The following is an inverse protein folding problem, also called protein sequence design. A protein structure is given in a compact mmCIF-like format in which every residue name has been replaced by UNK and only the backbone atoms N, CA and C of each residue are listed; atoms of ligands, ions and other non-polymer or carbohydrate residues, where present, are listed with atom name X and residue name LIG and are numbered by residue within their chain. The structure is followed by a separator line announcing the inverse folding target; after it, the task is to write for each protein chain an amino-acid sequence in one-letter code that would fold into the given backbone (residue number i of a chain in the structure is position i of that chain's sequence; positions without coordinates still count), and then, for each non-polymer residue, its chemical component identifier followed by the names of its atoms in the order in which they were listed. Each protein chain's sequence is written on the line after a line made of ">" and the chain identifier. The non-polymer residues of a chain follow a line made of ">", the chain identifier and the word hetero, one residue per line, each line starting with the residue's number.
data_IF_668579040783
#
_entry.id   IF_668579040783
#
_cell.length_a   1.000
_cell.length_b   1.000
_cell.length_c   1.000
_cell.angle_alpha   90.00
_cell.angle_beta   90.00
_cell.angle_gamma   90.00
#
_symmetry.space_group_name_H-M   'P 1'
#
loop_
_entity.id
_entity.type
_entity.pdbx_description
1 polymer ?
#
# COMPACT_ATOMS: atom_id res chain seq x y z
N UNK A 1 20.41 36.18 32.94
CA UNK A 1 21.13 34.05 32.90
C UNK A 1 19.61 33.95 32.82
N UNK A 2 19.10 32.95 31.50
CA UNK A 2 18.50 32.31 31.44
C UNK A 2 18.64 31.09 30.85
N UNK A 3 18.02 30.74 31.66
CA UNK A 3 18.46 28.50 31.91
C UNK A 3 18.02 27.83 30.26
N UNK A 4 18.79 27.86 29.07
CA UNK A 4 18.04 26.58 27.70
C UNK A 4 17.76 25.45 28.09
N UNK A 5 16.26 24.86 28.41
CA UNK A 5 16.28 23.78 28.61
C UNK A 5 14.42 23.83 27.56
N UNK A 6 14.72 23.53 26.39
CA UNK A 6 13.55 23.38 25.39
C UNK A 6 14.01 22.17 24.46
N UNK A 7 13.90 21.04 25.51
CA UNK A 7 13.56 19.94 24.56
C UNK A 7 12.46 18.85 24.05
N UNK A 8 12.34 19.54 23.16
CA UNK A 8 11.41 19.08 22.47
C UNK A 8 10.34 18.47 23.50
N UNK A 9 9.33 18.31 23.66
CA UNK A 9 7.62 17.55 23.99
C UNK A 9 6.88 18.51 22.77
N UNK A 10 6.91 17.86 21.65
CA UNK A 10 6.15 18.48 20.35
C UNK A 10 4.72 16.99 19.95
N UNK A 11 3.59 17.29 21.22
CA UNK A 11 2.36 17.68 20.74
C UNK A 11 2.20 16.24 19.52
N UNK A 12 1.22 15.34 19.63
CA UNK A 12 0.74 14.30 19.05
C UNK A 12 -0.20 15.42 18.14
N UNK A 13 -0.22 15.37 17.23
CA UNK A 13 -1.34 16.47 16.14
C UNK A 13 -1.69 14.74 15.32
N UNK A 14 -3.20 14.55 15.47
CA UNK A 14 -4.37 13.88 14.92
C UNK A 14 -5.18 14.49 13.84
N UNK A 15 -4.14 15.51 13.01
CA UNK A 15 -4.59 16.45 12.31
C UNK A 15 -4.32 16.52 10.69
N UNK A 16 -3.98 15.28 10.18
CA UNK A 16 -3.45 15.55 8.62
C UNK A 16 -4.52 13.86 8.17
N UNK A 17 -5.72 13.77 8.37
CA UNK A 17 -6.34 13.14 7.62
C UNK A 17 -7.96 13.98 7.20
N UNK A 18 -7.96 14.37 6.25
CA UNK A 18 -8.85 15.69 5.64
C UNK A 18 -9.63 14.08 4.61
N UNK A 19 -10.57 14.08 4.92
CA UNK A 19 -11.51 12.91 4.36
C UNK A 19 -12.24 13.58 3.41
N UNK A 20 -12.03 13.83 1.97
CA UNK A 20 -12.61 14.18 0.93
C UNK A 20 -13.24 13.30 0.48
N UNK A 21 -14.29 13.36 0.74
CA UNK A 21 -15.03 12.09 -0.26
C UNK A 21 -15.98 13.01 -1.21
N UNK A 22 -15.23 12.88 -2.36
CA UNK A 22 -15.96 13.14 -4.10
C UNK A 22 -16.82 12.35 -4.20
N UNK A 23 -18.26 12.17 -3.59
CA UNK A 23 -19.38 10.76 -3.64
C UNK A 23 -19.84 11.21 -5.19
N UNK A 24 -18.47 10.56 -6.13
CA UNK A 24 -18.72 10.29 -7.40
C UNK A 24 -19.71 8.41 -6.92
N UNK A 25 -20.90 8.28 -7.42
CA UNK A 25 -21.13 6.92 -7.88
C UNK A 25 -20.04 5.60 -8.47
N UNK A 26 -19.30 5.50 -7.23
CA UNK A 26 -18.38 3.99 -7.54
C UNK A 26 -19.40 2.71 -7.65
N UNK A 27 -18.54 2.54 -9.13
CA UNK A 27 -19.75 1.04 -9.71
C UNK A 27 -19.04 -0.18 -8.32
N UNK A 28 -18.58 0.05 -8.49
CA UNK A 28 -17.38 -1.35 -7.42
C UNK A 28 -17.79 -1.13 -6.13
N UNK A 29 -17.98 -1.89 -5.38
CA UNK A 29 -18.36 -1.94 -3.86
C UNK A 29 -17.80 -2.86 -3.45
N UNK A 30 -16.80 -2.84 -1.93
CA UNK A 30 -16.30 -3.85 -1.89
C UNK A 30 -16.64 -4.69 -1.85
N UNK A 31 -16.55 -6.32 -1.28
CA UNK A 31 -15.14 -6.42 -1.16
C UNK A 31 -14.09 -6.05 -2.23
N UNK A 32 -12.94 -5.53 -2.03
CA UNK A 32 -11.79 -4.70 -3.29
C UNK A 32 -10.92 -5.87 -3.31
N UNK A 33 -10.51 -5.95 -4.76
CA UNK A 33 -9.40 -6.73 -4.93
C UNK A 33 -8.09 -5.48 -5.31
N UNK A 34 -7.52 -5.44 -4.32
CA UNK A 34 -6.21 -4.82 -3.76
C UNK A 34 -4.81 -5.29 -4.52
N UNK A 35 -4.16 -4.34 -5.01
CA UNK A 35 -2.64 -4.70 -5.54
C UNK A 35 -1.90 -3.92 -4.54
N UNK A 36 -1.17 -3.91 -3.98
CA UNK A 36 -0.35 -3.41 -3.28
C UNK A 36 1.65 -2.99 -3.66
N UNK A 37 2.21 -1.43 -3.90
CA UNK A 37 3.18 -1.56 -4.05
C UNK A 37 4.32 -0.48 -3.10
N UNK A 38 5.30 -1.93 -2.78
CA UNK A 38 6.24 -1.03 -1.79
C UNK A 38 7.66 -1.58 -1.95
N UNK A 39 8.31 -0.96 -1.69
CA UNK A 39 9.69 -1.56 -0.92
C UNK A 39 10.51 -1.49 0.47
N UNK A 40 10.18 -0.95 0.98
CA UNK A 40 10.94 -0.83 2.15
C UNK A 40 10.26 -0.77 3.64
N UNK A 41 10.87 -1.06 4.73
CA UNK A 41 10.33 -0.65 6.07
C UNK A 41 8.94 -0.42 6.23
N UNK A 42 8.81 0.96 5.66
CA UNK A 42 7.63 2.02 5.64
C UNK A 42 6.76 1.27 5.42
N UNK A 43 6.87 0.73 3.97
CA UNK A 43 5.41 -0.03 3.32
C UNK A 43 5.03 -0.75 4.01
N UNK A 44 5.73 -1.25 4.97
CA UNK A 44 6.13 -2.74 5.47
C UNK A 44 4.44 -2.01 6.81
N UNK A 45 4.95 -1.41 7.24
CA UNK A 45 3.42 -1.14 8.74
C UNK A 45 2.71 -0.66 7.53
N UNK A 46 2.28 -0.44 6.40
CA UNK A 46 0.96 -0.22 5.78
C UNK A 46 0.68 -1.61 5.38
N UNK A 47 1.62 -2.21 4.68
CA UNK A 47 1.12 -3.49 4.23
C UNK A 47 0.39 -4.48 5.53
N UNK A 48 0.84 -4.12 6.73
CA UNK A 48 0.39 -5.06 8.13
C UNK A 48 -1.22 -4.71 8.17
N UNK A 49 -1.14 -3.31 8.19
CA UNK A 49 -2.27 -3.15 8.43
C UNK A 49 -3.72 -3.27 7.65
N UNK A 50 -3.25 -3.12 6.03
CA UNK A 50 -4.05 -3.89 5.21
C UNK A 50 -4.11 -5.24 5.38
N UNK A 51 -3.06 -6.13 5.26
CA UNK A 51 -3.31 -7.32 5.53
C UNK A 51 -4.14 -7.96 6.80
N UNK A 52 -4.50 -7.39 7.95
CA UNK A 52 -5.41 -7.45 8.50
C UNK A 52 -6.97 -7.59 8.25
N UNK A 53 -7.19 -6.33 7.19
CA UNK A 53 -8.36 -5.94 6.71
C UNK A 53 -8.55 -7.01 5.46
N UNK A 54 -7.65 -7.91 5.04
CA UNK A 54 -7.76 -8.62 3.91
C UNK A 54 -8.02 -9.90 4.50
N UNK A 55 -7.71 -10.07 5.94
CA UNK A 55 -8.09 -11.40 6.52
C UNK A 55 -9.45 -11.31 7.45
N UNK A 56 -9.83 -9.84 7.49
CA UNK A 56 -11.14 -10.06 8.31
C UNK A 56 -12.16 -10.04 7.13
N UNK A 57 -12.05 -9.69 5.70
CA UNK A 57 -12.58 -10.03 4.63
C UNK A 57 -13.91 -9.43 4.46
N UNK A 58 -14.09 -8.32 5.55
CA UNK A 58 -14.92 -7.47 4.74
C UNK A 58 -15.01 -6.25 3.70
N UNK A 59 -13.73 -5.90 3.73
CA UNK A 59 -13.65 -4.52 2.65
C UNK A 59 -12.34 -4.94 1.87
N UNK A 60 -11.78 -6.22 1.52
CA UNK A 60 -10.73 -6.53 1.05
C UNK A 60 -10.99 -8.19 0.32
N UNK A 61 -11.32 -8.67 -1.27
CA UNK A 61 -11.56 -9.74 -1.04
C UNK A 61 -10.51 -10.39 -2.12
N UNK A 62 -9.38 -10.06 -2.41
CA UNK A 62 -8.24 -10.12 -2.65
C UNK A 62 -6.60 -8.83 -2.10
N UNK A 63 -5.86 -9.31 -1.93
CA UNK A 63 -4.09 -8.46 -1.50
C UNK A 63 -3.55 -9.34 -2.38
N UNK A 64 -2.73 -8.88 -3.48
CA UNK A 64 -1.16 -8.98 -3.85
C UNK A 64 -0.78 -7.65 -3.81
N UNK A 65 0.81 -8.04 -4.02
CA UNK A 65 2.25 -7.35 -3.98
C UNK A 65 3.43 -7.27 -4.74
N UNK A 66 3.22 -6.63 -5.30
CA UNK A 66 4.50 -5.95 -6.21
C UNK A 66 5.47 -5.48 -5.16
N UNK A 67 6.65 -6.09 -5.73
CA UNK A 67 8.31 -5.12 -4.97
C UNK A 67 9.04 -5.17 -5.99
N UNK A 68 10.33 -4.19 -5.94
CA UNK A 68 11.71 -4.78 -6.71
C UNK A 68 12.58 -5.33 -5.79
N UNK A 69 13.74 -6.38 -7.18
CA UNK A 69 14.93 -6.56 -6.00
C UNK A 69 15.74 -6.10 -5.62
N UNK A 70 15.78 -4.74 -5.22
CA UNK A 70 16.77 -3.80 -5.61
C UNK A 70 17.55 -3.77 -4.34
N UNK A 71 17.58 -4.67 -2.90
CA UNK A 71 17.92 -4.85 -1.78
C UNK A 71 18.70 -6.23 -1.48
N UNK A 72 19.87 -6.60 -1.36
CA UNK A 72 19.83 -8.16 -0.72
C UNK A 72 18.90 -8.40 0.10
N UNK A 73 17.80 -8.18 1.16
CA UNK A 73 16.81 -8.51 1.85
C UNK A 73 15.84 -7.63 1.66
N UNK A 74 14.61 -7.50 0.93
CA UNK A 74 13.65 -6.55 0.64
C UNK A 74 12.23 -7.38 1.92
N UNK A 75 12.16 -6.36 2.70
CA UNK A 75 11.32 -6.34 3.97
C UNK A 75 10.00 -6.69 3.59
N UNK A 76 9.68 -6.39 2.86
CA UNK A 76 7.75 -6.37 2.07
C UNK A 76 8.20 -7.95 1.55
N UNK A 77 9.04 -8.37 0.69
CA UNK A 77 9.50 -9.76 0.06
C UNK A 77 9.29 -10.63 1.32
N UNK A 78 9.88 -10.77 2.80
CA UNK A 78 10.03 -11.23 3.62
C UNK A 78 8.70 -11.17 4.01
N UNK A 79 7.57 -10.07 4.78
CA UNK A 79 6.70 -9.84 4.94
C UNK A 79 5.86 -10.61 4.42
N UNK A 80 5.56 -10.65 3.52
CA UNK A 80 4.79 -11.18 2.45
C UNK A 80 4.44 -12.76 1.96
N UNK A 81 6.19 -13.16 2.32
CA UNK A 81 6.29 -14.48 2.59
C UNK A 81 5.63 -15.50 3.80
N UNK A 82 5.71 -14.28 4.94
CA UNK A 82 5.72 -14.68 6.35
C UNK A 82 3.92 -14.82 5.94
N UNK A 83 3.60 -14.06 5.90
CA UNK A 83 1.70 -13.83 5.43
C UNK A 83 1.49 -14.80 4.65
N UNK A 84 2.15 -15.59 3.60
CA UNK A 84 1.39 -15.95 2.23
C UNK A 84 0.90 -15.13 0.95
N UNK A 85 1.00 -14.18 0.94
CA UNK A 85 0.54 -12.97 0.30
C UNK A 85 1.22 -13.28 -1.09
N UNK A 86 0.68 -13.05 -2.45
CA UNK A 86 1.00 -13.43 -3.66
C UNK A 86 2.00 -12.34 -4.36
N UNK A 87 3.08 -12.50 -4.87
CA UNK A 87 4.30 -11.37 -4.51
C UNK A 87 4.89 -11.42 -5.89
N UNK A 88 4.94 -10.47 -6.66
CA UNK A 88 4.85 -9.83 -8.19
C UNK A 88 6.51 -8.92 -8.15
N UNK A 89 7.18 -9.51 -9.02
CA UNK A 89 8.65 -8.74 -9.17
C UNK A 89 8.15 -7.79 -10.22
N UNK A 90 9.09 -6.43 -9.36
CA UNK A 90 8.52 -5.23 -10.21
C UNK A 90 10.23 -5.73 -11.66
N UNK A 91 9.79 -5.14 -12.95
CA UNK A 91 8.63 -4.52 -13.98
C UNK A 91 7.30 -5.94 -13.46
N UNK A 92 6.72 -5.88 -13.80
CA UNK A 92 4.96 -6.48 -13.51
C UNK A 92 4.77 -6.26 -15.07
N UNK A 93 4.45 -7.80 -15.78
CA UNK A 93 4.08 -7.55 -17.04
C UNK A 93 2.40 -7.59 -17.21
N UNK A 94 2.35 -6.86 -18.33
CA UNK A 94 0.59 -6.50 -18.40
C UNK A 94 -0.70 -7.33 -17.88
N UNK A 95 0.01 -8.35 -18.17
CA UNK A 95 -1.13 -9.55 -18.33
C UNK A 95 -1.62 -9.94 -16.77
N UNK A 96 -0.98 -9.41 -15.63
CA UNK A 96 -0.93 -9.97 -14.33
C UNK A 96 -2.25 -9.01 -13.80
N UNK A 97 -1.89 -7.49 -14.46
CA UNK A 97 -2.31 -6.50 -13.30
C UNK A 97 -3.98 -6.32 -13.50
N UNK A 98 -4.46 -6.94 -14.32
CA UNK A 98 -5.95 -6.61 -15.10
C UNK A 98 -7.05 -6.82 -14.08
N UNK A 99 -6.81 -7.15 -13.31
CA UNK A 99 -7.90 -7.78 -12.63
C UNK A 99 -7.95 -7.65 -10.77
N UNK A 100 -7.65 -5.64 -10.72
CA UNK A 100 -7.88 -5.35 -9.65
C UNK A 100 -8.78 -4.23 -9.75
N UNK A 101 -9.27 -3.73 -8.25
CA UNK A 101 -10.21 -2.59 -8.17
C UNK A 101 -9.43 -1.56 -8.23
N UNK A 102 -8.29 -1.72 -6.91
CA UNK A 102 -7.50 -0.69 -6.07
C UNK A 102 -5.96 -0.83 -6.57
N UNK A 103 -4.71 -0.05 -6.80
CA UNK A 103 -3.72 0.11 -6.62
C UNK A 103 -3.44 1.08 -5.09
N UNK A 104 -2.15 0.28 -4.56
CA UNK A 104 -2.23 1.39 -3.60
C UNK A 104 -0.33 0.97 -3.75
N UNK A 105 0.01 2.28 -3.65
CA UNK A 105 1.51 2.96 -3.49
C UNK A 105 2.08 2.98 -2.02
N UNK A 106 2.80 2.54 -1.73
CA UNK A 106 3.41 3.01 -0.57
C UNK A 106 5.53 3.12 -0.55
N UNK A 107 5.89 3.79 -0.78
CA UNK A 107 7.75 4.21 -0.69
C UNK A 107 7.92 3.22 -1.84
N UNK A 108 7.29 2.93 -2.74
CA UNK A 108 7.69 2.05 -4.22
C UNK A 108 9.08 2.87 -4.81
N UNK A 109 8.76 3.92 -5.26
CA UNK A 109 10.60 4.45 -5.58
C UNK A 109 10.34 3.56 -7.88
N UNK A 110 9.32 3.15 -8.10
CA UNK A 110 9.01 2.92 -9.00
C UNK A 110 7.82 3.71 -10.01
N UNK A 111 8.00 4.26 -11.37
CA UNK A 111 6.84 4.60 -11.87
C UNK A 111 6.28 3.31 -12.26
N UNK A 112 4.63 3.62 -12.00
CA UNK A 112 4.01 2.68 -12.84
C UNK A 112 3.40 2.76 -14.28
N UNK A 113 3.55 1.96 -15.23
CA UNK A 113 3.49 2.14 -16.73
C UNK A 113 2.17 2.57 -16.31
N UNK A 114 1.53 3.50 -17.43
CA UNK A 114 0.31 3.98 -17.59
C UNK A 114 -0.77 3.29 -17.60
N UNK A 115 -0.80 2.20 -18.76
CA UNK A 115 -1.30 0.76 -19.02
C UNK A 115 -1.93 -0.02 -17.58
N UNK A 116 -1.13 0.05 -16.76
CA UNK A 116 -1.04 -0.23 -15.60
C UNK A 116 -2.03 0.37 -14.80
N UNK A 117 -1.93 1.77 -14.70
CA UNK A 117 -2.71 2.56 -13.96
C UNK A 117 -4.66 3.07 -14.65
N UNK A 118 -4.32 2.52 -16.19
CA UNK A 118 -5.66 2.28 -16.90
C UNK A 118 -6.49 0.96 -16.42
N UNK A 119 -5.79 0.16 -15.63
CA UNK A 119 -6.48 -1.37 -15.69
C UNK A 119 -7.13 -1.01 -14.57
N UNK A 120 -6.84 -0.35 -13.24
CA UNK A 120 -7.65 -0.49 -12.56
C UNK A 120 -9.42 -0.08 -12.70
N UNK A 121 -10.13 -1.02 -11.95
CA UNK A 121 -11.78 -0.37 -11.98
C UNK A 121 -12.41 0.95 -11.44
N UNK A 122 -11.26 1.26 -10.56
CA UNK A 122 -11.61 2.61 -9.45
C UNK A 122 -11.09 3.56 -9.96
#
# INVERSE_FOLDING_TARGET
>A
MYAINKLFKFVRNKKYFSRIYTHSQCKVKPPWKVIFYGTDEFSVESLKVLCKEYRHGSLLSNLEVVTSPKAKKNPIEVYSQQEKLLVHKYPVDEIKCGNFDIGIVVSFGHLIPANIIKSFNL
#
